data_IF_980292386886
#
_entry.id   IF_980292386886
#
_cell.length_a   1.000
_cell.length_b   1.000
_cell.length_c   1.000
_cell.angle_alpha   90.00
_cell.angle_beta   90.00
_cell.angle_gamma   90.00
#
_symmetry.space_group_name_H-M   'P 1'
#
loop_
_entity.id
_entity.type
_entity.pdbx_description
1 polymer ?
#
# COMPACT_ATOMS: atom_id res chain seq x y z
N UNK A 1 -0.89 -29.00 -49.37
CA UNK A 1 -0.71 -30.22 -48.61
C UNK A 1 -1.65 -29.80 -47.50
N UNK A 2 -3.03 -30.70 -47.51
CA UNK A 2 -3.19 -31.43 -46.99
C UNK A 2 -2.99 -31.57 -45.54
N UNK A 3 -4.40 -31.08 -44.53
CA UNK A 3 -4.81 -31.87 -43.97
C UNK A 3 -4.74 -32.74 -42.64
N UNK A 4 -5.13 -32.44 -41.36
CA UNK A 4 -6.40 -32.46 -41.19
C UNK A 4 -6.60 -32.81 -39.70
N UNK A 5 -8.33 -32.12 -39.10
CA UNK A 5 -8.81 -32.19 -37.88
C UNK A 5 -9.34 -33.92 -37.64
N UNK A 6 -9.23 -34.36 -35.99
CA UNK A 6 -10.53 -35.18 -35.25
C UNK A 6 -9.87 -35.03 -33.85
N UNK A 7 -10.69 -34.42 -32.90
CA UNK A 7 -12.05 -35.00 -32.87
C UNK A 7 -12.27 -36.83 -31.98
N UNK A 8 -12.33 -36.90 -30.69
CA UNK A 8 -13.43 -37.78 -30.03
C UNK A 8 -13.15 -39.12 -29.70
N UNK A 9 -12.94 -39.79 -28.67
CA UNK A 9 -13.70 -40.86 -28.27
C UNK A 9 -13.76 -40.68 -26.97
N UNK A 10 -14.96 -41.28 -26.06
CA UNK A 10 -15.39 -41.60 -24.88
C UNK A 10 -15.53 -43.43 -25.04
N UNK A 11 -14.87 -44.13 -24.06
CA UNK A 11 -14.62 -45.21 -23.81
C UNK A 11 -15.37 -45.58 -22.50
N UNK A 12 -16.66 -46.45 -22.60
CA UNK A 12 -17.20 -46.80 -21.64
C UNK A 12 -16.77 -48.55 -21.89
N UNK A 13 -16.24 -49.01 -20.40
CA UNK A 13 -16.11 -50.09 -19.72
C UNK A 13 -17.26 -50.54 -18.90
N UNK A 14 -17.84 -51.62 -19.99
CA UNK A 14 -18.73 -53.02 -19.03
C UNK A 14 -18.59 -53.86 -18.63
N UNK A 15 -18.20 -54.07 -17.63
CA UNK A 15 -17.11 -55.27 -17.45
C UNK A 15 -18.70 -56.00 -17.13
N UNK A 16 -19.05 -57.53 -17.11
CA UNK A 16 -19.59 -58.43 -16.68
C UNK A 16 -19.91 -58.98 -15.39
N UNK A 17 -20.46 -58.99 -14.88
CA UNK A 17 -20.36 -59.97 -13.57
C UNK A 17 -20.39 -61.31 -13.69
N UNK A 18 -19.34 -61.99 -12.64
CA UNK A 18 -19.51 -63.35 -12.40
C UNK A 18 -18.92 -63.77 -10.75
N UNK A 19 -19.70 -63.93 -9.87
CA UNK A 19 -19.30 -64.50 -8.84
C UNK A 19 -18.28 -64.38 -8.07
N UNK A 20 -18.40 -63.69 -6.86
CA UNK A 20 -18.02 -63.80 -5.66
C UNK A 20 -18.04 -63.10 -5.18
N UNK A 21 -19.20 -63.28 -4.01
CA UNK A 21 -19.03 -61.92 -2.41
C UNK A 21 -18.55 -61.93 -1.47
N UNK A 22 -17.64 -60.95 -1.93
CA UNK A 22 -16.46 -60.89 -0.71
C UNK A 22 -17.06 -59.35 -0.24
N UNK A 23 -18.06 -59.66 0.89
CA UNK A 23 -18.98 -58.36 1.81
C UNK A 23 -17.58 -57.49 1.86
N UNK A 24 -17.12 -56.38 1.55
CA UNK A 24 -16.05 -55.50 1.63
C UNK A 24 -16.76 -54.64 2.27
N UNK A 25 -16.60 -54.74 3.64
CA UNK A 25 -17.43 -53.70 4.62
C UNK A 25 -16.59 -52.35 4.03
N UNK A 26 -17.32 -51.35 3.44
CA UNK A 26 -16.65 -50.10 2.90
C UNK A 26 -15.82 -49.59 4.59
N UNK A 27 -14.55 -49.36 4.40
CA UNK A 27 -13.84 -48.66 5.56
C UNK A 27 -14.68 -47.12 4.98
N UNK A 28 -15.14 -47.01 6.51
CA UNK A 28 -15.94 -45.30 6.33
C UNK A 28 -14.77 -44.80 6.12
N UNK A 29 -14.70 -44.19 5.11
CA UNK A 29 -13.54 -42.94 4.85
C UNK A 29 -13.60 -42.06 6.20
N UNK A 30 -12.82 -42.17 7.27
CA UNK A 30 -12.94 -41.28 8.51
C UNK A 30 -12.63 -39.45 7.74
N UNK A 31 -13.39 -38.96 7.91
CA UNK A 31 -13.25 -37.36 7.91
C UNK A 31 -12.07 -37.40 8.40
N UNK A 32 -11.52 -36.20 7.58
CA UNK A 32 -10.22 -35.63 8.09
C UNK A 32 -10.22 -35.02 8.93
N UNK A 33 -9.93 -34.51 10.18
CA UNK A 33 -10.34 -33.27 11.37
C UNK A 33 -10.43 -32.19 10.45
N UNK A 34 -11.04 -31.03 11.01
CA UNK A 34 -11.34 -29.78 10.15
C UNK A 34 -10.16 -28.65 10.45
N UNK A 35 -9.05 -28.36 9.64
CA UNK A 35 -8.32 -27.04 10.07
C UNK A 35 -8.75 -26.33 10.85
N UNK A 36 -8.16 -25.36 11.17
CA UNK A 36 -7.89 -23.71 11.40
C UNK A 36 -7.41 -22.61 10.69
N UNK A 37 -7.05 -22.38 9.74
CA UNK A 37 -6.40 -21.00 8.99
C UNK A 37 -6.71 -19.91 9.44
N UNK A 38 -5.90 -18.82 9.96
CA UNK A 38 -6.11 -17.47 10.43
C UNK A 38 -5.55 -16.82 9.04
N UNK A 39 -6.53 -16.06 8.15
CA UNK A 39 -6.37 -15.05 7.13
C UNK A 39 -5.64 -13.62 7.72
N UNK A 40 -4.37 -13.54 7.19
CA UNK A 40 -3.63 -12.06 8.06
C UNK A 40 -3.51 -11.62 6.76
N UNK A 41 -3.84 -10.11 6.59
CA UNK A 41 -3.61 -8.83 5.60
C UNK A 41 -2.92 -8.03 6.37
N UNK A 42 -2.25 -7.93 5.53
CA UNK A 42 -1.07 -6.16 5.64
C UNK A 42 -1.78 -5.22 4.48
N UNK A 43 -2.11 -4.31 4.35
CA UNK A 43 -2.56 -3.06 3.47
C UNK A 43 -1.50 -2.47 3.77
N UNK A 44 -0.80 -1.82 2.50
CA UNK A 44 0.22 -1.08 2.23
C UNK A 44 -1.12 0.10 1.04
N UNK A 45 0.21 0.87 0.76
CA UNK A 45 0.28 1.53 -0.48
C UNK A 45 0.17 1.35 -1.59
N UNK A 46 -0.47 1.52 -2.64
CA UNK A 46 0.04 0.92 -3.96
C UNK A 46 1.07 0.23 -4.61
N UNK A 47 2.02 1.61 -4.69
CA UNK A 47 3.34 1.84 -4.96
C UNK A 47 3.89 2.51 -3.74
N UNK A 48 5.35 2.30 -3.81
CA UNK A 48 6.33 3.44 -3.19
C UNK A 48 6.65 3.49 -2.00
N UNK A 49 5.82 1.76 -1.38
CA UNK A 49 6.15 1.18 0.21
C UNK A 49 6.06 -0.24 -0.17
N UNK A 50 7.65 -0.41 0.49
CA UNK A 50 7.71 -1.93 0.77
C UNK A 50 7.42 -2.62 1.91
N UNK A 51 7.23 -3.62 2.05
CA UNK A 51 6.43 -4.52 3.05
C UNK A 51 7.38 -4.68 3.95
N UNK A 52 7.18 -4.11 5.50
CA UNK A 52 7.94 -4.42 6.71
C UNK A 52 8.48 -6.31 7.12
N UNK A 53 9.62 -6.03 7.75
CA UNK A 53 9.63 -7.39 8.41
C UNK A 53 9.14 -7.38 9.80
N UNK A 54 8.00 -8.00 9.76
CA UNK A 54 6.97 -8.12 10.93
C UNK A 54 6.63 -9.84 11.06
N UNK A 55 6.15 -10.07 12.35
CA UNK A 55 5.71 -11.44 12.50
C UNK A 55 4.33 -10.86 13.72
N UNK A 56 3.77 -11.82 13.07
CA UNK A 56 2.25 -11.37 13.73
C UNK A 56 1.58 -12.89 14.01
N UNK A 57 1.44 -12.44 15.59
CA UNK A 57 1.01 -13.77 16.48
C UNK A 57 -1.12 -14.07 16.75
N UNK A 58 -1.62 -15.14 17.01
CA UNK A 58 -2.42 -15.50 17.11
C UNK A 58 -2.85 -16.00 18.98
N UNK A 59 -3.48 -15.33 19.68
CA UNK A 59 -3.40 -15.71 21.14
C UNK A 59 -4.56 -16.26 21.00
N UNK A 60 -4.63 -17.47 21.45
CA UNK A 60 -5.90 -18.10 21.82
C UNK A 60 -5.83 -18.43 23.67
N UNK A 61 -6.66 -17.55 23.89
CA UNK A 61 -7.22 -17.62 25.10
C UNK A 61 -8.29 -18.05 25.77
N UNK A 62 -8.08 -19.44 26.27
CA UNK A 62 -9.22 -20.37 26.96
C UNK A 62 -10.11 -19.84 27.54
N UNK A 63 -11.82 -19.60 27.23
CA UNK A 63 -13.11 -19.66 27.77
C UNK A 63 -14.07 -20.61 28.79
N UNK A 64 -13.73 -21.50 27.94
CA UNK A 64 -14.40 -22.11 28.50
C UNK A 64 -14.89 -24.06 28.15
N UNK A 65 -15.17 -24.89 28.37
CA UNK A 65 -15.39 -26.11 27.92
C UNK A 65 -16.93 -26.25 28.55
N UNK A 66 -17.56 -26.73 27.38
CA UNK A 66 -19.07 -27.10 27.39
C UNK A 66 -20.13 -26.34 28.38
N UNK A 67 -19.39 -24.85 27.98
CA UNK A 67 -19.78 -23.70 29.05
C UNK A 67 -19.36 -23.58 30.59
N UNK A 68 -18.45 -24.62 30.65
CA UNK A 68 -18.32 -24.42 32.34
C UNK A 68 -17.07 -23.60 32.20
N UNK A 69 -16.49 -22.24 32.53
CA UNK A 69 -15.53 -21.39 32.26
C UNK A 69 -14.54 -21.60 33.31
N UNK A 70 -14.82 -22.87 34.24
CA UNK A 70 -13.73 -23.05 34.94
C UNK A 70 -12.25 -23.59 34.44
N UNK A 71 -12.00 -23.39 33.46
CA UNK A 71 -10.96 -24.16 32.59
C UNK A 71 -9.47 -23.71 33.16
N UNK A 72 -8.16 -24.12 32.53
CA UNK A 72 -7.05 -24.28 32.67
C UNK A 72 -6.19 -24.86 31.21
N UNK A 73 -5.00 -24.24 31.15
CA UNK A 73 -3.98 -24.79 29.97
C UNK A 73 -2.70 -25.53 30.76
N UNK A 74 -2.61 -25.55 32.40
CA UNK A 74 -1.59 -26.44 32.79
C UNK A 74 -2.17 -27.72 33.32
N UNK A 75 -1.61 -28.99 32.69
CA UNK A 75 -1.71 -30.06 32.92
C UNK A 75 -2.37 -30.89 34.33
N UNK A 76 -0.89 -29.88 35.33
CA UNK A 76 -0.65 -30.36 36.44
C UNK A 76 -1.48 -29.32 37.55
N UNK A 77 -2.67 -28.95 37.38
CA UNK A 77 -3.38 -27.86 37.93
C UNK A 77 -4.27 -28.81 39.09
N UNK A 78 -4.89 -27.83 40.01
CA UNK A 78 -5.87 -28.50 41.48
C UNK A 78 -7.16 -28.84 40.75
N UNK A 79 -7.32 -29.34 41.95
CA UNK A 79 -8.81 -30.57 41.87
C UNK A 79 -10.27 -29.22 41.29
N UNK A 80 -10.66 -29.58 40.42
CA UNK A 80 -12.15 -28.63 39.47
C UNK A 80 -12.03 -28.27 38.58
N UNK A 81 -10.78 -27.74 38.43
CA UNK A 81 -10.46 -26.92 36.80
C UNK A 81 -10.64 -28.24 35.29
N UNK A 82 -11.00 -27.87 34.27
CA UNK A 82 -11.05 -28.37 33.38
C UNK A 82 -9.95 -27.90 32.34
N UNK A 83 -8.98 -29.28 31.87
CA UNK A 83 -8.06 -28.71 31.01
C UNK A 83 -8.79 -28.64 29.63
N UNK A 84 -8.02 -27.29 29.11
CA UNK A 84 -7.81 -27.22 27.92
C UNK A 84 -6.98 -26.77 27.07
N UNK A 85 -6.90 -27.40 25.49
CA UNK A 85 -5.44 -26.88 24.83
C UNK A 85 -4.81 -25.86 24.84
N UNK A 86 -3.18 -25.57 24.96
CA UNK A 86 -2.85 -24.53 24.40
C UNK A 86 -3.04 -24.34 22.74
N UNK A 87 -2.84 -23.31 22.34
CA UNK A 87 -2.92 -23.25 20.78
C UNK A 87 -2.33 -22.14 20.74
N UNK A 88 -1.45 -22.28 19.25
CA UNK A 88 -0.88 -20.66 18.67
C UNK A 88 -0.76 -21.15 17.97
N UNK A 89 -0.95 -20.00 17.14
CA UNK A 89 -0.40 -19.54 15.35
C UNK A 89 0.81 -18.32 15.29
N UNK A 90 0.83 -18.02 13.99
CA UNK A 90 1.00 -16.90 13.08
C UNK A 90 1.98 -16.81 12.22
N UNK A 91 1.90 -15.68 11.27
CA UNK A 91 2.59 -15.22 10.32
C UNK A 91 3.97 -14.59 10.47
N UNK A 92 4.48 -14.99 9.65
CA UNK A 92 5.44 -13.77 8.63
C UNK A 92 5.89 -13.13 7.63
N UNK A 93 5.98 -11.87 7.61
CA UNK A 93 5.81 -10.79 6.49
C UNK A 93 7.42 -10.08 6.11
N UNK A 94 8.07 -9.92 5.00
CA UNK A 94 9.13 -10.04 4.61
C UNK A 94 9.32 -8.95 3.42
N UNK A 95 10.06 -8.23 3.40
CA UNK A 95 10.41 -6.52 2.30
C UNK A 95 9.77 -7.91 1.24
N UNK A 96 10.48 -8.99 0.81
CA UNK A 96 10.15 -9.49 -0.39
C UNK A 96 8.74 -10.18 -0.69
N UNK A 97 8.10 -9.79 -0.09
CA UNK A 97 6.31 -10.24 0.20
C UNK A 97 5.95 -8.69 -1.12
N UNK A 98 5.80 -8.81 -2.38
CA UNK A 98 5.36 -7.93 -2.68
C UNK A 98 4.42 -8.01 -3.56
N UNK A 99 3.64 -9.32 -3.56
CA UNK A 99 2.50 -9.48 -4.47
C UNK A 99 1.17 -9.15 -3.85
N UNK A 100 0.44 -8.44 -4.84
CA UNK A 100 -1.30 -8.33 -3.94
C UNK A 100 -1.97 -9.53 -4.44
N UNK A 101 -2.65 -9.61 -3.77
CA UNK A 101 -3.27 -10.71 -3.13
C UNK A 101 -4.53 -10.23 -3.79
N UNK A 102 -5.10 -9.20 -3.59
CA UNK A 102 -6.35 -9.01 -3.80
C UNK A 102 -6.45 -7.06 -4.24
N UNK A 103 -6.41 -6.88 -5.43
CA UNK A 103 -6.40 -5.92 -6.90
C UNK A 103 -8.00 -5.25 -6.51
N UNK A 104 -9.08 -6.08 -6.07
CA UNK A 104 -10.44 -5.29 -5.63
C UNK A 104 -10.30 -4.01 -5.08
N UNK A 105 -9.18 -4.15 -4.02
CA UNK A 105 -9.26 -3.69 -2.87
C UNK A 105 -8.31 -2.59 -3.00
N UNK A 106 -8.46 -0.84 -2.42
CA UNK A 106 -7.68 -0.18 -3.10
C UNK A 106 -6.47 -0.36 -1.91
N UNK A 107 -5.07 0.28 -2.78
CA UNK A 107 -3.71 -0.28 -1.97
C UNK A 107 -3.38 -1.87 -2.85
N UNK A 108 -2.59 -1.98 -1.99
CA UNK A 108 -1.69 -3.36 -2.10
C UNK A 108 -1.66 -4.29 -0.91
N UNK A 109 -2.53 -5.62 -1.08
CA UNK A 109 -3.21 -6.69 0.14
C UNK A 109 -2.33 -7.86 0.26
N UNK A 110 -1.33 -7.36 0.74
CA UNK A 110 -0.56 -8.65 1.33
C UNK A 110 -0.97 -9.43 2.01
N UNK A 111 -1.40 -10.63 1.49
CA UNK A 111 -2.00 -11.88 2.37
C UNK A 111 -1.28 -13.04 2.68
N UNK A 112 -1.69 -13.40 4.17
CA UNK A 112 -0.70 -14.43 4.15
C UNK A 112 -2.03 -15.28 5.07
N UNK A 113 -1.55 -16.73 5.26
CA UNK A 113 -2.31 -17.54 6.23
C UNK A 113 -1.66 -18.67 7.24
N UNK A 114 -2.04 -18.83 8.08
CA UNK A 114 -1.29 -19.71 8.92
C UNK A 114 -1.41 -21.07 8.94
N UNK A 115 -0.31 -21.63 8.95
CA UNK A 115 -0.68 -23.14 9.03
C UNK A 115 -1.81 -23.49 10.26
N UNK A 116 -2.60 -24.78 9.59
CA UNK A 116 -3.35 -25.25 10.87
C UNK A 116 -3.03 -24.78 12.32
N UNK A 117 -3.75 -24.30 13.12
CA UNK A 117 -3.26 -23.48 14.68
C UNK A 117 -3.69 -25.07 15.07
N UNK A 118 -4.46 -25.70 14.56
CA UNK A 118 -5.48 -27.30 15.93
C UNK A 118 -3.93 -28.13 15.55
N UNK A 119 -3.31 -28.35 14.94
CA UNK A 119 -2.23 -29.27 14.37
C UNK A 119 -1.95 -30.03 15.81
N UNK A 120 -1.13 -29.25 16.68
CA UNK A 120 -0.88 -29.63 18.24
C UNK A 120 -1.38 -29.61 19.26
N UNK A 121 -2.99 -29.10 18.99
CA UNK A 121 -3.68 -29.57 20.38
C UNK A 121 -3.96 -30.94 20.60
N UNK A 122 -3.75 -31.02 21.44
CA UNK A 122 -3.88 -32.14 23.02
C UNK A 122 -5.28 -32.54 23.18
N UNK A 123 -6.39 -32.42 22.79
CA UNK A 123 -6.98 -32.99 23.06
C UNK A 123 -7.53 -34.34 24.02
N UNK A 124 -8.31 -34.22 24.81
CA UNK A 124 -8.54 -35.25 25.80
C UNK A 124 -9.94 -35.59 26.34
N UNK A 125 -10.98 -34.34 25.70
CA UNK A 125 -12.28 -34.96 25.87
C UNK A 125 -13.51 -34.46 25.08
N UNK A 126 -13.98 -34.97 24.53
CA UNK A 126 -15.20 -34.56 23.52
C UNK A 126 -16.03 -33.69 24.04
N UNK A 127 -16.50 -32.61 23.09
CA UNK A 127 -17.02 -31.32 23.57
C UNK A 127 -16.94 -30.42 23.15
N UNK A 128 -17.16 -29.31 23.72
CA UNK A 128 -17.21 -27.59 22.91
C UNK A 128 -15.83 -26.85 23.33
N UNK A 129 -15.10 -26.57 22.98
CA UNK A 129 -13.61 -25.99 23.77
C UNK A 129 -13.87 -24.25 22.67
N UNK A 130 -14.02 -23.36 23.72
CA UNK A 130 -14.29 -21.91 23.72
C UNK A 130 -13.17 -21.05 23.73
N UNK A 131 -12.72 -20.27 22.61
CA UNK A 131 -11.37 -19.50 22.93
C UNK A 131 -11.69 -18.27 22.57
N UNK A 132 -11.35 -17.04 23.06
CA UNK A 132 -11.21 -15.68 22.66
C UNK A 132 -9.71 -15.45 22.06
N UNK A 133 -9.78 -15.29 20.78
CA UNK A 133 -8.70 -14.65 19.43
C UNK A 133 -8.52 -13.09 19.72
N UNK A 134 -6.90 -13.07 19.77
CA UNK A 134 -6.34 -11.87 19.45
C UNK A 134 -5.36 -11.65 18.82
N UNK A 135 -5.03 -10.86 17.95
CA UNK A 135 -3.77 -10.50 17.42
C UNK A 135 -2.44 -10.40 18.47
N UNK A 136 -1.95 -10.29 18.46
CA UNK A 136 -0.20 -9.70 18.44
C UNK A 136 1.07 -9.72 17.71
N UNK A 137 1.91 -8.76 17.88
CA UNK A 137 3.14 -8.42 17.19
C UNK A 137 4.64 -8.21 18.19
N UNK A 138 5.53 -8.67 18.32
CA UNK A 138 6.36 -8.99 19.52
C UNK A 138 6.88 -7.68 19.29
N UNK A 139 7.25 -6.92 17.85
CA UNK A 139 7.95 -5.73 16.68
C UNK A 139 6.96 -4.17 17.76
N UNK A 140 5.53 -4.56 17.69
CA UNK A 140 4.90 -3.66 17.76
C UNK A 140 5.14 -2.24 18.62
N UNK A 141 5.77 -2.25 19.62
CA UNK A 141 6.93 -1.48 20.61
C UNK A 141 8.07 -0.83 19.65
N UNK A 142 8.35 -1.49 18.39
CA UNK A 142 9.58 -0.69 18.30
C UNK A 142 9.51 0.67 17.71
N UNK A 143 10.33 0.89 17.29
CA UNK A 143 10.20 2.80 16.42
C UNK A 143 10.05 2.49 15.07
N UNK A 144 10.78 1.69 14.76
CA UNK A 144 10.85 0.99 13.23
C UNK A 144 9.34 0.81 12.61
N UNK A 145 8.35 0.04 13.74
CA UNK A 145 7.12 -0.20 13.77
C UNK A 145 5.97 0.85 13.91
N UNK A 146 6.63 2.04 14.07
CA UNK A 146 5.88 2.91 14.66
C UNK A 146 4.46 3.71 13.80
N UNK A 147 4.69 3.36 12.34
CA UNK A 147 3.57 3.68 11.40
C UNK A 147 2.22 2.71 11.38
N UNK A 148 2.78 1.32 11.83
CA UNK A 148 2.01 -0.14 11.73
C UNK A 148 0.35 0.35 12.91
N UNK A 149 -0.87 0.42 12.13
CA UNK A 149 -1.67 0.65 12.44
C UNK A 149 -1.87 -1.37 12.67
N UNK A 150 -2.12 -1.94 14.13
CA UNK A 150 -2.28 -3.12 14.47
C UNK A 150 -3.81 -3.22 14.23
N UNK A 151 -4.38 -4.94 14.25
CA UNK A 151 -6.10 -4.78 13.89
C UNK A 151 -5.87 -5.03 15.81
N UNK A 152 -7.28 -4.26 16.12
CA UNK A 152 -7.47 -4.75 17.45
C UNK A 152 -9.08 -5.56 17.60
N UNK A 153 -9.02 -6.69 16.22
CA UNK A 153 -10.29 -7.38 16.13
C UNK A 153 -10.13 -8.36 17.06
N UNK A 154 -11.42 -9.00 17.71
CA UNK A 154 -11.21 -9.98 18.33
C UNK A 154 -12.24 -10.60 18.17
N UNK A 155 -12.21 -12.37 18.31
CA UNK A 155 -13.09 -13.46 17.68
C UNK A 155 -13.22 -14.48 19.13
N UNK A 156 -14.44 -15.17 19.39
CA UNK A 156 -14.83 -15.67 19.99
C UNK A 156 -15.08 -16.81 18.98
N UNK A 157 -14.08 -18.46 19.04
CA UNK A 157 -13.88 -19.64 18.39
C UNK A 157 -14.56 -20.53 19.00
N UNK A 158 -15.39 -21.11 18.42
CA UNK A 158 -16.12 -22.55 19.34
C UNK A 158 -15.47 -23.33 18.64
N UNK A 159 -14.74 -24.71 19.10
CA UNK A 159 -14.14 -25.87 18.32
C UNK A 159 -14.54 -27.30 19.20
N UNK A 160 -15.32 -28.03 18.48
CA UNK A 160 -16.24 -29.04 18.55
C UNK A 160 -15.46 -30.36 18.01
N UNK A 161 -15.09 -30.56 19.13
CA UNK A 161 -14.17 -32.37 19.13
C UNK A 161 -15.16 -33.12 19.85
N UNK A 162 -15.01 -34.45 18.91
CA UNK A 162 -15.76 -35.59 18.99
C UNK A 162 -14.64 -36.46 19.03
N UNK A 163 -14.54 -37.80 20.22
CA UNK A 163 -14.36 -39.02 20.06
C UNK A 163 -14.92 -40.24 19.09
N UNK A 164 -13.50 -40.70 18.77
CA UNK A 164 -13.84 -41.73 17.70
C UNK A 164 -13.37 -43.06 18.55
N UNK A 165 -13.75 -44.12 17.08
CA UNK A 165 -14.29 -45.47 18.13
C UNK A 165 -12.61 -46.08 18.49
N UNK A 166 -11.82 -45.55 17.94
CA UNK A 166 -10.60 -46.11 18.36
C UNK A 166 -9.57 -44.82 20.03
N UNK A 167 -10.42 -44.47 20.49
CA UNK A 167 -10.56 -43.38 21.27
C UNK A 167 -9.50 -42.16 21.14
N UNK A 168 -9.10 -41.80 19.98
CA UNK A 168 -8.72 -40.67 19.69
C UNK A 168 -9.45 -39.47 19.60
N UNK A 169 -9.21 -37.98 19.22
CA UNK A 169 -9.92 -36.95 19.24
C UNK A 169 -10.13 -36.53 17.69
N UNK A 170 -11.57 -35.67 17.41
CA UNK A 170 -11.21 -35.14 15.99
C UNK A 170 -11.79 -33.90 16.46
N UNK A 171 -11.55 -33.30 15.73
CA UNK A 171 -12.34 -31.60 15.18
C UNK A 171 -13.18 -31.33 14.45
N UNK A 172 -14.97 -31.95 14.56
CA UNK A 172 -15.62 -32.42 13.43
C UNK A 172 -16.39 -30.86 12.74
N UNK A 173 -16.23 -29.76 13.73
CA UNK A 173 -16.95 -27.96 13.03
C UNK A 173 -15.92 -27.20 14.22
N UNK A 174 -15.85 -25.80 13.44
CA UNK A 174 -15.82 -24.97 14.11
C UNK A 174 -16.36 -23.39 13.87
N UNK A 175 -16.91 -22.88 14.84
CA UNK A 175 -18.04 -21.66 15.07
C UNK A 175 -17.30 -20.59 15.14
N UNK A 176 -17.46 -19.40 14.77
CA UNK A 176 -16.48 -17.91 15.08
C UNK A 176 -17.36 -17.00 15.23
N UNK A 177 -17.42 -16.09 15.99
CA UNK A 177 -18.09 -14.83 16.18
C UNK A 177 -16.63 -13.68 16.40
N UNK A 178 -16.60 -12.41 15.06
CA UNK A 178 -16.30 -11.44 15.29
C UNK A 178 -16.60 -11.06 16.40
N UNK A 179 -16.04 -10.69 17.46
CA UNK A 179 -17.00 -9.78 18.51
C UNK A 179 -16.31 -7.94 18.16
N UNK A 180 -15.09 -7.89 17.58
CA UNK A 180 -14.68 -6.10 17.27
C UNK A 180 -14.21 -6.49 15.62
N UNK A 181 -14.18 -5.30 15.53
CA UNK A 181 -13.61 -5.25 14.04
C UNK A 181 -12.23 -4.65 14.20
N UNK A 182 -11.59 -4.86 13.25
CA UNK A 182 -10.29 -4.18 13.42
C UNK A 182 -9.62 -2.94 14.09
N UNK A 183 -10.71 -2.13 13.62
CA UNK A 183 -10.58 -0.38 14.60
C UNK A 183 -10.63 -0.81 16.02
N UNK A 184 -11.84 -1.81 15.79
CA UNK A 184 -12.28 -1.98 17.74
C UNK A 184 -13.21 -2.00 18.22
N UNK A 185 -13.82 -1.56 17.13
CA UNK A 185 -15.50 -1.01 17.33
C UNK A 185 -16.27 -2.59 17.59
N UNK A 186 -16.97 -2.56 18.50
CA UNK A 186 -17.75 -3.89 18.34
C UNK A 186 -18.63 -4.07 17.37
N UNK A 187 -19.07 -4.85 17.39
CA UNK A 187 -19.75 -5.65 16.26
C UNK A 187 -21.33 -6.57 16.84
N UNK A 188 -22.53 -5.51 17.02
CA UNK A 188 -23.69 -5.55 17.26
C UNK A 188 -24.13 -6.90 16.33
N UNK A 189 -24.98 -7.40 17.70
CA UNK A 189 -25.74 -8.37 16.45
C UNK A 189 -24.99 -9.64 16.16
N UNK A 190 -23.50 -9.65 16.92
CA UNK A 190 -22.14 -10.66 16.09
C UNK A 190 -22.82 -12.20 16.69
N UNK A 191 -23.33 -13.08 15.59
CA UNK A 191 -23.57 -14.47 15.75
C UNK A 191 -22.60 -15.76 15.28
N UNK A 192 -22.66 -16.42 16.16
CA UNK A 192 -21.54 -17.23 15.60
C UNK A 192 -21.78 -18.02 13.89
N UNK A 193 -20.86 -17.99 13.08
CA UNK A 193 -20.69 -18.77 12.19
C UNK A 193 -19.75 -19.89 11.55
N UNK A 194 -20.44 -21.16 10.58
CA UNK A 194 -19.50 -21.83 10.58
C UNK A 194 -18.21 -21.76 9.98
N UNK A 195 -17.12 -21.65 10.45
CA UNK A 195 -15.71 -21.17 9.69
C UNK A 195 -15.61 -22.08 8.33
N UNK A 196 -15.17 -20.81 7.49
CA UNK A 196 -14.78 -21.79 6.19
C UNK A 196 -13.13 -21.50 6.11
N UNK A 197 -11.95 -21.75 5.49
CA UNK A 197 -10.72 -21.43 5.56
C UNK A 197 -10.70 -20.57 3.98
N UNK A 198 -11.67 -20.23 3.31
CA UNK A 198 -11.52 -19.18 1.87
C UNK A 198 -10.84 -19.93 0.76
N UNK A 199 -11.00 -20.07 -0.19
CA UNK A 199 -10.20 -20.33 -1.51
C UNK A 199 -9.73 -18.83 -1.92
N UNK A 200 -9.06 -19.10 -3.31
CA UNK A 200 -7.92 -18.79 -3.65
C UNK A 200 -7.09 -17.92 -3.03
N UNK A 201 -6.10 -16.77 -4.21
CA UNK A 201 -4.96 -16.32 -3.41
C UNK A 201 -5.27 -15.50 -2.34
N UNK A 202 -6.60 -14.58 -2.61
CA UNK A 202 -7.15 -13.70 -2.08
C UNK A 202 -7.82 -14.12 -0.56
N UNK A 203 -8.18 -15.73 -0.63
CA UNK A 203 -8.64 -16.73 0.58
C UNK A 203 -10.23 -15.93 0.95
N UNK A 204 -10.71 -15.69 -0.37
CA UNK A 204 -12.01 -15.17 -0.69
C UNK A 204 -13.22 -16.15 0.27
N UNK A 205 -13.56 -15.48 1.17
CA UNK A 205 -15.01 -16.58 1.93
C UNK A 205 -14.21 -16.64 3.55
N UNK A 206 -12.98 -16.87 3.80
CA UNK A 206 -12.43 -16.32 5.41
C UNK A 206 -12.49 -15.39 6.14
N UNK A 207 -13.81 -15.50 6.97
CA UNK A 207 -14.18 -14.61 7.58
C UNK A 207 -13.01 -14.26 9.02
N UNK A 208 -12.46 -15.36 9.12
CA UNK A 208 -11.69 -15.74 10.60
C UNK A 208 -10.24 -14.61 10.12
N UNK A 209 -10.70 -12.99 9.82
CA UNK A 209 -9.24 -12.50 9.60
C UNK A 209 -8.81 -10.95 10.36
N UNK A 210 -7.69 -10.94 9.89
CA UNK A 210 -7.26 -9.85 11.12
C UNK A 210 -6.39 -8.87 9.66
N UNK A 211 -6.54 -7.59 9.64
CA UNK A 211 -6.08 -6.69 9.18
C UNK A 211 -5.15 -5.24 9.18
N UNK A 212 -4.19 -4.93 9.32
CA UNK A 212 -3.10 -4.38 9.36
C UNK A 212 -2.77 -3.48 8.24
N UNK A 213 -2.60 -1.98 8.51
CA UNK A 213 -2.29 -1.06 8.01
C UNK A 213 -0.85 -0.64 8.42
N UNK A 214 -0.19 -0.69 6.70
CA UNK A 214 1.51 -0.10 6.95
C UNK A 214 1.38 1.36 5.82
N UNK A 215 0.90 2.09 7.01
CA UNK A 215 1.28 3.29 6.58
C UNK A 215 2.46 4.42 7.03
N UNK A 216 3.63 4.21 5.87
CA UNK A 216 4.95 4.75 6.33
C UNK A 216 4.96 6.09 6.25
N UNK A 217 5.78 6.68 7.25
CA UNK A 217 5.99 8.47 7.20
C UNK A 217 7.53 8.33 6.84
N UNK A 218 7.62 9.47 6.10
CA UNK A 218 9.63 9.78 6.56
C UNK A 218 9.59 11.08 5.97
N UNK A 219 10.74 11.85 6.34
CA UNK A 219 11.23 13.21 5.82
C UNK A 219 12.31 13.45 6.80
N UNK A 220 13.03 14.73 6.46
CA UNK A 220 14.07 15.25 6.97
C UNK A 220 13.59 16.45 7.91
N UNK A 221 13.43 16.02 9.38
CA UNK A 221 12.64 17.24 10.42
C UNK A 221 13.69 17.84 10.66
N UNK A 222 15.05 18.04 10.54
CA UNK A 222 16.24 18.73 10.77
C UNK A 222 17.25 19.16 9.42
N UNK A 223 16.67 19.70 8.09
CA UNK A 223 17.41 19.97 7.08
C UNK A 223 18.74 21.03 7.53
N UNK A 224 19.88 20.77 6.85
CA UNK A 224 21.06 21.35 7.10
C UNK A 224 21.86 21.43 5.90
N UNK A 225 22.91 22.10 5.61
CA UNK A 225 23.67 22.08 4.87
C UNK A 225 23.69 22.94 3.30
N UNK A 226 24.69 23.40 2.72
CA UNK A 226 24.58 24.25 1.76
C UNK A 226 23.60 23.91 0.86
N UNK A 227 24.46 24.63 -0.68
CA UNK A 227 22.78 25.02 -1.52
C UNK A 227 22.30 24.02 -2.25
N UNK A 228 22.95 22.86 -2.16
CA UNK A 228 22.73 21.18 -2.50
C UNK A 228 21.49 20.59 -1.97
N UNK A 229 20.62 19.55 -2.62
CA UNK A 229 19.46 18.33 -1.90
C UNK A 229 20.69 17.55 -0.54
N UNK A 230 20.83 17.76 0.51
CA UNK A 230 21.38 16.56 1.25
C UNK A 230 20.71 15.08 0.89
N UNK A 231 21.51 14.01 1.09
CA UNK A 231 20.72 13.01 1.32
C UNK A 231 19.54 12.77 2.07
N UNK A 232 19.78 12.98 3.33
CA UNK A 232 18.60 13.34 4.13
C UNK A 232 17.51 13.70 4.10
N UNK A 233 17.38 15.00 2.85
CA UNK A 233 16.37 15.55 2.69
C UNK A 233 15.79 14.22 1.25
N UNK A 234 15.94 13.52 0.98
CA UNK A 234 15.71 13.01 0.39
C UNK A 234 15.08 11.62 0.64
N UNK A 235 14.34 11.65 1.56
CA UNK A 235 13.77 10.54 2.45
C UNK A 235 12.22 10.71 2.23
N UNK A 236 11.75 11.86 2.42
CA UNK A 236 10.48 12.50 2.40
C UNK A 236 10.40 13.28 0.62
N UNK A 237 10.78 14.13 0.60
CA UNK A 237 10.94 14.65 -0.72
C UNK A 237 11.47 16.19 -0.46
N UNK A 238 12.60 16.26 -1.87
CA UNK A 238 13.60 17.79 -1.56
C UNK A 238 12.97 18.40 -3.21
N UNK A 239 12.52 19.73 -3.11
CA UNK A 239 12.58 20.76 -4.64
C UNK A 239 13.54 21.38 -4.21
N UNK A 240 14.41 22.03 -5.08
CA UNK A 240 15.65 22.78 -5.00
C UNK A 240 15.37 23.84 -6.57
N UNK A 241 15.41 24.85 -6.36
CA UNK A 241 15.76 26.75 -7.39
C UNK A 241 17.04 26.11 -7.68
N UNK A 242 17.33 26.76 -9.19
CA UNK A 242 18.21 26.82 -9.57
C UNK A 242 18.23 28.24 -10.63
N UNK A 243 19.15 28.62 -10.99
CA UNK A 243 19.42 29.78 -11.87
C UNK A 243 20.61 29.49 -12.85
N UNK A 244 20.22 29.00 -13.87
CA UNK A 244 21.55 29.15 -14.93
C UNK A 244 22.15 30.54 -15.46
N UNK A 245 23.56 30.60 -15.11
CA UNK A 245 24.31 31.50 -15.75
C UNK A 245 25.29 31.88 -14.95
N UNK A 246 26.41 32.71 -15.46
CA UNK A 246 27.92 32.99 -14.70
C UNK A 246 27.61 34.40 -13.72
N UNK A 247 26.13 34.85 -13.43
CA UNK A 247 25.46 36.11 -12.33
C UNK A 247 24.46 35.79 -12.32
N UNK A 248 23.78 34.26 -11.54
CA UNK A 248 22.81 34.37 -11.02
C UNK A 248 21.80 35.43 -10.39
N UNK A 249 20.55 35.52 -10.76
CA UNK A 249 20.29 36.16 -9.50
C UNK A 249 19.88 35.83 -8.16
N UNK A 250 20.11 36.44 -7.30
CA UNK A 250 20.23 35.58 -5.80
C UNK A 250 18.92 36.11 -5.55
N UNK A 251 18.34 37.07 -5.93
CA UNK A 251 17.03 37.94 -4.73
C UNK A 251 15.94 37.73 -6.01
N UNK A 252 15.96 37.26 -6.93
CA UNK A 252 14.44 36.66 -7.68
C UNK A 252 13.65 35.64 -7.52
N UNK A 253 12.73 35.73 -7.30
CA UNK A 253 11.54 34.52 -6.51
C UNK A 253 10.98 33.98 -7.96
N UNK A 254 10.69 32.70 -7.48
CA UNK A 254 9.96 31.80 -8.56
C UNK A 254 9.26 30.83 -7.67
N UNK A 255 7.71 31.46 -7.70
CA UNK A 255 6.76 30.39 -7.53
C UNK A 255 6.20 29.14 -8.12
N UNK A 256 6.12 27.98 -6.72
CA UNK A 256 5.72 26.74 -7.33
C UNK A 256 4.57 26.45 -6.64
N UNK A 257 3.62 25.98 -7.67
CA UNK A 257 2.39 24.82 -6.65
C UNK A 257 2.88 23.50 -6.58
N UNK A 258 2.77 23.42 -5.55
CA UNK A 258 3.26 21.74 -4.96
C UNK A 258 1.79 20.71 -4.52
N UNK A 259 1.37 20.05 -5.25
CA UNK A 259 0.01 19.17 -5.19
C UNK A 259 0.28 17.82 -4.92
N UNK A 260 -0.15 17.30 -3.60
CA UNK A 260 0.79 15.78 -2.63
C UNK A 260 -0.50 15.32 -2.38
N UNK A 261 -0.92 14.52 -3.59
CA UNK A 261 -2.34 13.43 -3.30
C UNK A 261 -1.61 12.28 -2.22
N UNK A 262 -2.36 12.43 -0.84
CA UNK A 262 -2.23 10.86 0.03
C UNK A 262 -2.14 9.47 -1.36
N UNK A 263 -1.28 8.74 -0.77
CA UNK A 263 -1.07 7.27 -1.20
C UNK A 263 -2.49 6.55 -1.56
N UNK A 264 -3.02 5.91 -2.39
CA UNK A 264 -3.94 5.29 -3.29
C UNK A 264 -3.62 3.80 -2.03
N UNK A 265 -4.63 3.27 -1.13
CA UNK A 265 -5.12 2.19 -0.19
C UNK A 265 -4.55 3.10 1.28
N UNK A 266 -3.95 4.14 1.66
CA UNK A 266 -3.37 4.48 2.82
C UNK A 266 -4.72 4.88 3.52
N UNK A 267 -4.74 4.42 4.83
CA UNK A 267 -5.38 4.03 6.08
C UNK A 267 -5.33 5.22 7.22
N UNK A 268 -4.21 6.23 6.69
CA UNK A 268 -3.89 6.90 7.48
C UNK A 268 -4.67 7.94 7.74
N UNK A 269 -5.19 8.73 9.20
CA UNK A 269 -6.09 9.78 9.25
C UNK A 269 -5.50 11.34 8.89
N UNK A 270 -3.79 11.20 8.56
CA UNK A 270 -3.49 12.30 7.90
C UNK A 270 -4.08 13.17 7.04
N UNK A 271 -4.14 14.56 7.21
CA UNK A 271 -5.28 15.23 6.63
C UNK A 271 -3.85 16.44 5.90
N UNK A 272 -2.51 16.23 6.61
CA UNK A 272 -1.85 17.40 6.13
C UNK A 272 -0.38 16.75 6.11
N UNK A 273 0.83 16.96 5.32
CA UNK A 273 2.65 16.69 5.34
C UNK A 273 2.97 18.62 5.69
N UNK A 274 4.05 18.27 6.26
CA UNK A 274 4.91 19.44 7.05
C UNK A 274 6.17 19.09 5.88
N UNK A 275 6.77 20.62 5.93
CA UNK A 275 7.79 21.30 5.45
C UNK A 275 8.77 22.42 5.83
N UNK A 276 9.58 21.89 5.39
CA UNK A 276 10.82 23.46 5.53
C UNK A 276 11.03 24.22 4.26
N UNK A 277 11.59 25.43 4.45
CA UNK A 277 12.19 26.36 3.31
C UNK A 277 13.48 26.18 3.26
N UNK A 278 14.63 25.63 2.97
CA UNK A 278 15.91 25.95 3.24
C UNK A 278 16.64 27.03 2.33
N UNK A 279 17.42 28.17 3.10
CA UNK A 279 18.37 28.76 1.71
C UNK A 279 19.45 28.13 1.46
N UNK A 280 19.70 29.45 0.85
CA UNK A 280 21.20 28.84 -0.04
C UNK A 280 22.35 28.38 0.88
N UNK A 281 22.54 29.36 2.26
CA UNK A 281 23.31 28.75 3.33
C UNK A 281 22.79 27.95 3.98
N UNK A 282 22.22 27.11 4.21
CA UNK A 282 21.31 25.78 4.98
C UNK A 282 20.39 26.08 6.09
N UNK A 283 19.97 27.17 6.07
CA UNK A 283 19.58 27.95 7.36
C UNK A 283 17.66 27.64 6.76
N UNK A 284 17.31 26.65 7.81
CA UNK A 284 15.65 26.24 7.54
C UNK A 284 14.86 26.88 8.23
N UNK A 285 13.94 27.37 7.22
CA UNK A 285 12.60 28.42 8.04
C UNK A 285 11.93 27.43 9.31
N UNK A 286 11.15 28.04 9.85
CA UNK A 286 10.63 27.35 11.06
C UNK A 286 9.29 26.39 9.58
N UNK A 287 8.99 25.03 10.81
CA UNK A 287 8.17 24.51 10.21
C UNK A 287 6.84 24.64 9.86
N UNK A 288 6.70 24.25 8.35
CA UNK A 288 5.13 24.50 7.89
C UNK A 288 4.11 23.39 7.32
N UNK A 289 3.56 23.59 7.04
CA UNK A 289 2.34 22.40 6.55
C UNK A 289 1.70 22.68 5.12
N UNK A 290 1.24 21.79 4.68
CA UNK A 290 0.70 21.43 3.52
C UNK A 290 -0.31 20.57 3.38
N UNK A 291 -1.45 20.84 2.74
CA UNK A 291 -2.89 20.02 2.96
C UNK A 291 -2.63 18.71 1.48
N UNK A 292 -2.86 18.18 2.12
CA UNK A 292 -3.25 16.69 1.15
C UNK A 292 -4.08 16.77 -0.04
N UNK A 293 -3.98 17.10 -1.60
CA UNK A 293 -4.78 16.94 -2.65
C UNK A 293 -5.36 18.27 -2.78
N UNK A 294 -4.65 19.44 -2.03
CA UNK A 294 -4.59 20.87 -2.29
C UNK A 294 -3.49 21.50 -2.64
N UNK A 295 -2.93 22.11 -3.73
CA UNK A 295 -2.30 23.26 -4.05
C UNK A 295 -1.81 24.56 -2.93
N UNK A 296 -0.03 23.83 -2.48
CA UNK A 296 0.48 24.89 -1.48
C UNK A 296 1.74 25.95 -2.31
N UNK A 297 1.28 26.69 -2.15
CA UNK A 297 2.07 27.47 -3.22
C UNK A 297 3.46 27.64 -2.20
N UNK A 298 4.85 27.80 -2.96
CA UNK A 298 6.16 27.88 -2.09
C UNK A 298 7.10 28.93 -3.15
N UNK A 299 7.58 29.76 -2.59
CA UNK A 299 8.36 30.90 -2.99
C UNK A 299 9.92 30.45 -3.14
N UNK A 300 10.30 30.23 -4.00
CA UNK A 300 11.72 29.86 -3.92
C UNK A 300 13.16 31.00 -4.94
N UNK A 301 13.80 31.38 -4.18
CA UNK A 301 15.45 32.07 -4.40
C UNK A 301 16.03 31.16 -5.20
N UNK A 302 17.09 31.51 -5.90
CA UNK A 302 18.24 30.82 -6.38
C UNK A 302 19.08 30.01 -5.03
N UNK A 303 19.05 28.40 -5.47
CA UNK A 303 19.70 28.00 -4.18
C UNK A 303 18.48 27.62 -3.18
N UNK A 304 17.52 28.11 -3.21
CA UNK A 304 16.49 27.82 -2.01
C UNK A 304 16.35 26.29 -2.28
N UNK A 305 15.70 25.24 -1.55
CA UNK A 305 14.62 24.52 -1.58
C UNK A 305 13.75 23.80 -0.38
N UNK A 306 12.54 23.63 -1.22
CA UNK A 306 11.64 22.68 -0.09
C UNK A 306 12.23 21.68 0.18
N UNK A 307 11.95 20.90 1.58
CA UNK A 307 12.39 20.20 2.41
C UNK A 307 11.36 19.35 2.91
N UNK A 308 10.86 18.08 2.79
CA UNK A 308 9.42 17.65 3.47
C UNK A 308 10.21 17.18 4.65
N UNK A 309 9.70 17.68 5.71
CA UNK A 309 10.06 17.03 7.30
C UNK A 309 9.20 15.87 7.53
N UNK A 310 8.07 15.49 7.02
CA UNK A 310 6.89 14.10 7.36
C UNK A 310 6.03 14.62 6.05
N UNK A 311 6.12 12.93 5.44
CA UNK A 311 5.15 12.91 4.61
C UNK A 311 4.64 11.49 4.36
N UNK A 312 3.56 10.93 4.10
CA UNK A 312 3.19 9.58 3.99
C UNK A 312 4.06 9.39 2.46
N UNK A 313 4.66 7.72 2.61
CA UNK A 313 5.33 7.05 1.73
C UNK A 313 4.34 6.70 0.91
N UNK A 314 4.52 6.56 -0.51
CA UNK A 314 3.72 5.79 -1.31
C UNK A 314 2.50 7.53 -1.98
N UNK A 315 2.99 8.74 -0.87
CA UNK A 315 2.17 10.33 -1.96
C UNK A 315 2.31 10.33 -3.59
N UNK A 316 1.56 10.79 -4.02
CA UNK A 316 2.13 11.29 -5.15
C UNK A 316 2.19 12.88 -5.33
N UNK A 317 3.52 13.58 -5.63
CA UNK A 317 4.09 15.17 -5.42
C UNK A 317 3.68 15.11 -6.77
N UNK A 318 3.12 16.58 -7.34
CA UNK A 318 3.31 17.51 -8.03
C UNK A 318 4.15 18.40 -7.83
N UNK A 319 5.07 19.28 -8.80
CA UNK A 319 5.69 20.63 -8.50
C UNK A 319 5.66 21.27 -9.75
N UNK A 320 5.14 21.93 -9.69
CA UNK A 320 4.81 23.08 -11.11
C UNK A 320 5.46 24.40 -10.60
N UNK A 321 6.05 25.12 -11.16
CA UNK A 321 6.68 26.26 -11.49
C UNK A 321 5.70 27.39 -12.14
N UNK A 322 4.81 27.95 -11.61
CA UNK A 322 3.54 28.99 -11.82
C UNK A 322 4.35 30.10 -12.11
N UNK A 323 4.65 30.57 -11.51
CA UNK A 323 5.57 32.54 -11.93
C UNK A 323 6.63 32.41 -12.06
N UNK A 324 7.12 32.68 -12.92
CA UNK A 324 9.22 32.56 -13.37
C UNK A 324 9.80 34.22 -13.78
N UNK A 325 8.77 34.77 -14.16
CA UNK A 325 9.27 36.16 -14.89
C UNK A 325 9.59 36.04 -16.08
N UNK A 326 10.82 36.90 -16.65
CA UNK A 326 11.49 36.67 -17.62
C UNK A 326 12.17 35.48 -17.93
N UNK A 327 12.13 34.07 -17.00
CA UNK A 327 13.11 32.98 -17.09
C UNK A 327 11.92 31.88 -17.43
N UNK A 328 12.86 31.24 -18.82
CA UNK A 328 12.48 29.63 -18.68
C UNK A 328 12.90 28.92 -18.19
N UNK A 329 12.14 28.14 -17.35
CA UNK A 329 12.40 26.97 -16.51
C UNK A 329 12.45 25.64 -16.65
N UNK A 330 12.88 24.80 -16.35
CA UNK A 330 12.32 23.27 -16.54
C UNK A 330 13.11 22.53 -15.71
N UNK A 331 12.53 21.29 -15.26
CA UNK A 331 13.33 20.21 -14.38
C UNK A 331 14.51 19.89 -15.27
N UNK A 332 16.16 19.82 -14.50
CA UNK A 332 16.61 19.73 -14.85
C UNK A 332 17.38 18.26 -14.44
N UNK A 333 16.73 17.74 -13.52
CA UNK A 333 16.62 16.35 -13.10
C UNK A 333 15.97 16.19 -11.85
N UNK A 334 15.37 14.49 -11.82
CA UNK A 334 14.39 14.52 -11.07
C UNK A 334 14.43 12.89 -10.32
N UNK A 335 14.58 12.38 -9.24
CA UNK A 335 14.62 10.71 -9.23
C UNK A 335 13.24 10.90 -7.95
N UNK A 336 12.46 9.30 -8.41
CA UNK A 336 11.50 9.28 -7.22
C UNK A 336 11.46 8.04 -7.17
N UNK A 337 11.36 7.27 -6.20
CA UNK A 337 11.74 5.72 -5.52
C UNK A 337 12.94 5.58 -6.02
N UNK A 338 14.20 6.56 -5.83
CA UNK A 338 15.02 5.98 -6.59
C UNK A 338 15.53 5.78 -8.18
N UNK A 339 14.35 5.96 -9.22
CA UNK A 339 14.50 5.96 -10.26
C UNK A 339 14.86 7.15 -10.99
N UNK A 340 15.67 7.26 -11.69
CA UNK A 340 15.76 8.62 -12.22
C UNK A 340 14.77 9.03 -13.36
N UNK A 341 14.62 10.25 -13.67
CA UNK A 341 13.80 11.10 -14.47
C UNK A 341 13.78 12.14 -14.91
N UNK A 342 13.40 12.84 -15.72
CA UNK A 342 13.10 13.98 -16.11
C UNK A 342 11.64 14.88 -15.75
N UNK A 343 11.02 14.36 -14.48
CA UNK A 343 9.81 14.67 -14.45
C UNK A 343 9.05 15.72 -13.51
N UNK A 344 8.54 17.02 -13.39
CA UNK A 344 7.71 17.19 -12.31
C UNK A 344 6.73 16.65 -11.23
N UNK A 345 6.81 15.46 -11.54
CA UNK A 345 6.02 14.68 -11.00
C UNK A 345 6.02 13.09 -10.68
N UNK A 346 5.46 12.50 -9.25
CA UNK A 346 5.87 11.07 -9.18
C UNK A 346 5.94 10.45 -7.73
N UNK A 347 5.92 9.66 -7.34
CA UNK A 347 5.72 8.57 -5.82
C UNK A 347 6.78 8.68 -5.01
N UNK A 348 6.77 9.41 -3.89
CA UNK A 348 7.55 9.51 -2.88
C UNK A 348 7.41 7.99 -2.02
N UNK A 349 8.88 6.99 -2.49
CA UNK A 349 9.19 5.87 -2.03
C UNK A 349 10.19 5.83 -0.79
N UNK A 350 10.26 4.68 0.02
CA UNK A 350 10.52 4.15 0.60
C UNK A 350 12.12 3.80 0.20
N UNK A 351 12.86 4.06 -1.05
CA UNK A 351 13.91 3.76 -1.28
C UNK A 351 14.69 4.54 -1.41
N UNK A 352 13.88 5.70 -1.25
CA UNK A 352 14.19 7.06 -0.67
C UNK A 352 14.53 7.77 -2.20
N UNK A 353 16.11 8.27 -2.18
CA UNK A 353 16.24 9.55 -3.46
C UNK A 353 15.18 10.01 -4.06
N UNK A 354 14.02 10.84 -3.46
CA UNK A 354 12.99 11.58 -4.24
C UNK A 354 13.11 13.14 -4.01
N UNK A 355 13.77 13.62 -5.63
CA UNK A 355 13.71 14.81 -5.10
C UNK A 355 13.34 15.81 -6.54
N UNK A 356 13.47 17.30 -6.69
CA UNK A 356 13.41 17.35 -8.17
C UNK A 356 14.24 18.47 -7.78
N UNK A 357 15.37 19.00 -9.19
CA UNK A 357 16.03 20.50 -9.24
C UNK A 357 15.57 20.79 -10.25
N UNK A 358 15.46 21.90 -10.43
CA UNK A 358 14.41 22.64 -11.30
C UNK A 358 15.61 23.99 -11.73
N UNK A 359 15.24 24.22 -12.52
CA UNK A 359 16.34 25.44 -12.89
C UNK A 359 16.11 26.26 -14.54
N UNK A 360 15.98 27.75 -13.72
CA UNK A 360 15.54 28.45 -14.73
C UNK A 360 16.74 29.28 -16.02
N UNK A 361 16.40 29.25 -17.04
CA UNK A 361 17.58 30.42 -17.39
C UNK A 361 16.65 31.64 -17.92
N UNK A 362 17.61 33.11 -17.89
CA UNK A 362 17.23 34.08 -18.08
C UNK A 362 16.80 34.33 -20.12
N UNK A 363 15.64 34.71 -20.61
CA UNK A 363 15.61 34.54 -22.00
C UNK A 363 16.32 35.71 -22.49
N UNK A 364 17.15 35.97 -23.78
CA UNK A 364 18.01 36.50 -24.31
C UNK A 364 17.18 37.00 -25.30
N UNK A 365 17.14 38.54 -25.56
CA UNK A 365 16.23 38.80 -26.74
C UNK A 365 16.31 38.28 -28.00
N UNK A 366 17.72 37.53 -28.32
CA UNK A 366 17.43 36.59 -29.34
C UNK A 366 16.83 35.43 -29.67
N UNK A 367 16.85 34.77 -28.08
CA UNK A 367 15.79 33.90 -27.89
C UNK A 367 14.17 33.90 -27.98
N UNK A 368 13.60 35.42 -28.05
CA UNK A 368 12.64 35.55 -27.58
C UNK A 368 11.86 35.51 -29.21
N UNK A 369 12.61 36.32 -29.95
CA UNK A 369 12.96 36.39 -31.79
C UNK A 369 12.89 35.32 -32.54
N UNK A 370 13.87 34.24 -31.82
CA UNK A 370 13.87 33.02 -32.78
C UNK A 370 12.44 31.51 -31.96
N UNK A 371 11.88 31.91 -31.39
CA UNK A 371 10.96 30.72 -30.53
C UNK A 371 9.35 31.69 -31.16
N UNK A 372 9.26 32.91 -31.02
CA UNK A 372 8.10 33.64 -32.03
C UNK A 372 8.52 33.80 -33.41
N UNK A 373 9.46 33.75 -34.05
CA UNK A 373 9.96 33.56 -35.56
C UNK A 373 8.65 32.96 -36.40
N UNK A 374 8.10 32.13 -36.01
CA UNK A 374 7.33 31.58 -36.95
C UNK A 374 5.85 32.54 -36.89
N UNK A 375 5.29 32.81 -35.83
CA UNK A 375 4.48 33.70 -35.65
C UNK A 375 4.82 35.18 -36.47
N UNK A 376 5.95 35.54 -35.98
CA UNK A 376 6.07 36.94 -36.71
C UNK A 376 6.15 37.10 -38.17
N UNK A 377 7.12 35.59 -38.92
CA UNK A 377 7.00 35.28 -40.58
C UNK A 377 5.04 35.36 -40.61
N UNK A 378 4.42 34.85 -39.58
CA UNK A 378 2.97 34.78 -40.40
C UNK A 378 2.63 36.26 -40.40
N UNK A 379 2.90 36.84 -39.66
CA UNK A 379 2.03 38.29 -39.56
C UNK A 379 2.88 39.29 -40.58
N UNK A 380 4.18 38.84 -40.84
CA UNK A 380 4.88 39.55 -42.65
C UNK A 380 4.51 39.18 -43.67
N UNK A 381 4.00 37.81 -43.56
CA UNK A 381 3.44 37.60 -44.84
C UNK A 381 1.79 37.95 -45.04
N UNK A 382 1.27 37.76 -43.59
CA UNK A 382 0.20 38.27 -43.67
C UNK A 382 0.28 39.84 -44.24
N UNK A 383 0.61 40.81 -43.51
CA UNK A 383 1.23 41.79 -43.83
C UNK A 383 1.04 42.62 -45.22
N UNK A 384 2.30 41.41 -46.37
CA UNK A 384 2.64 41.52 -47.25
C UNK A 384 1.27 41.52 -48.28
N UNK A 385 0.67 40.31 -48.00
CA UNK A 385 -0.52 40.11 -48.36
C UNK A 385 -1.13 40.79 -48.59
N UNK A 386 -2.15 41.76 -47.45
CA UNK A 386 -2.91 42.96 -47.28
C UNK A 386 -2.29 43.47 -48.50
N UNK A 387 -1.41 44.22 -48.24
CA UNK A 387 -0.09 45.40 -49.08
C UNK A 387 -0.10 45.04 -50.63
N UNK A 388 -0.61 43.48 -51.01
CA UNK A 388 -0.23 43.79 -52.57
C UNK A 388 -2.35 43.37 -52.88
N UNK A 389 -2.62 43.11 -52.29
CA UNK A 389 -4.39 43.07 -52.41
C UNK A 389 -4.63 44.67 -52.36
N UNK A 390 -4.05 45.19 -51.62
CA UNK A 390 -4.69 47.14 -51.90
C UNK A 390 -4.12 47.58 -53.00
N UNK A 391 -3.11 47.14 -53.12
CA UNK A 391 -2.09 47.91 -54.28
C UNK A 391 -2.76 47.29 -55.83
N UNK A 392 -2.90 46.19 -56.08
CA UNK A 392 -3.62 45.41 -57.30
C UNK A 392 -4.78 46.26 -57.44
N UNK A 393 -5.75 46.26 -56.46
CA UNK A 393 -7.18 47.16 -56.04
C UNK A 393 -6.89 48.57 -56.97
N UNK A 394 -6.01 49.44 -56.26
CA UNK A 394 -5.83 50.91 -56.57
C UNK A 394 -5.35 50.90 -58.31
N UNK A 395 -4.29 49.37 -58.57
CA UNK A 395 -4.07 49.50 -60.36
C UNK A 395 -5.29 48.98 -60.86
N UNK A 396 -6.57 48.36 -60.77
CA UNK A 396 -7.43 47.93 -61.21
C UNK A 396 -8.18 49.17 -61.33
N UNK A 397 -8.39 50.40 -60.36
CA UNK A 397 -9.30 51.61 -60.02
C UNK A 397 -8.48 52.43 -60.79
N UNK A 398 -7.19 52.69 -61.53
CA UNK A 398 -6.38 53.24 -62.25
C UNK A 398 -6.55 53.26 -63.82
N UNK A 399 -7.22 51.81 -63.73
CA UNK A 399 -7.25 51.70 -65.71
C UNK A 399 -8.47 51.05 -66.28
N UNK A 400 -9.60 51.21 -64.70
CA UNK A 400 -11.25 51.75 -64.99
C UNK A 400 -11.40 53.14 -65.38
#
# INVERSE_FOLDING_TARGET
>A
MKTLKKKIVAGALAFTLVGGAVIANPQKAEAASKPLNIKKVLNLPAEGVETPYDTFGFKFTPVSFNGDTNVTTDEKKTTGEIYVPLISAGVNYEPTDNIDNDTSTPGKQVIRETEDALKNANWKNAGQYVYKVTEYSPYQDEDDMKDMTYSKAEYTVSIFVKELEDGTFEVYDIQIKKDKKDDGTVVEDANKQEYTPGQGDDKKGNEFVFENNWDKKDGNDNPSGGPKIQDADKKGFALRKTIAGENPSTTDKFTFSLNVAKPEGSHSDATTYSYYIVDAKGAKSEKKTGEYKKDTEVILKHNERVVFAEVLLGSKVTAKETKSGTYIGKVKSSKFNGTEGDSDNGIIGDTGDNFIEYENKEQTPTGLLIDNLPFIALIAVAGLGIFFFVKNRKEEEALA
#
